data_IF_762909017010
#
_entry.id   IF_762909017010
#
_cell.length_a   1.000
_cell.length_b   1.000
_cell.length_c   1.000
_cell.angle_alpha   90.00
_cell.angle_beta   90.00
_cell.angle_gamma   90.00
#
_symmetry.space_group_name_H-M   'P 1'
#
loop_
_entity.id
_entity.type
_entity.pdbx_description
1 polymer ?
#
# COMPACT_ATOMS: atom_id res chain seq x y z
N UNK A 1 56.55 -2.10 17.23
CA UNK A 1 55.31 -2.68 17.27
C UNK A 1 54.94 -2.71 15.93
N UNK A 2 54.49 -3.34 14.59
CA UNK A 2 54.29 -3.44 13.59
C UNK A 2 52.49 -2.50 13.41
N UNK A 3 52.10 -1.48 12.56
CA UNK A 3 51.06 -1.00 12.99
C UNK A 3 50.08 -2.08 11.66
N UNK A 4 50.78 -2.52 10.80
CA UNK A 4 49.98 -3.14 9.86
C UNK A 4 48.37 -3.86 10.20
N UNK A 5 48.14 -4.45 11.56
CA UNK A 5 47.08 -5.00 12.15
C UNK A 5 46.04 -3.91 12.36
N UNK A 6 46.74 -2.73 13.23
CA UNK A 6 45.59 -1.88 13.13
C UNK A 6 45.04 -0.94 11.75
N UNK A 7 46.10 -1.35 10.70
CA UNK A 7 45.89 -0.12 9.48
C UNK A 7 44.43 -1.40 8.81
N UNK A 8 44.75 -2.84 8.69
CA UNK A 8 43.84 -3.41 8.28
C UNK A 8 42.35 -3.67 8.60
N UNK A 9 42.40 -3.37 10.60
CA UNK A 9 41.31 -3.16 10.88
C UNK A 9 40.54 -1.67 10.71
N UNK A 10 41.35 -1.00 10.95
CA UNK A 10 40.79 0.62 10.63
C UNK A 10 39.95 0.26 8.79
N UNK A 11 40.78 -0.42 8.03
CA UNK A 11 40.29 -0.37 6.34
C UNK A 11 38.74 -1.11 6.66
N UNK A 12 38.67 -2.59 7.53
CA UNK A 12 37.90 -3.08 7.50
C UNK A 12 36.54 -2.64 7.81
N UNK A 13 37.11 -1.41 8.96
CA UNK A 13 35.85 -0.68 9.56
C UNK A 13 35.50 0.57 8.30
N UNK A 14 36.20 0.66 7.79
CA UNK A 14 35.50 1.59 6.47
C UNK A 14 34.77 1.03 5.43
N UNK A 15 34.93 -0.08 4.89
CA UNK A 15 34.41 -1.45 4.06
C UNK A 15 32.70 -1.11 4.52
N UNK A 16 33.00 -1.72 6.27
CA UNK A 16 31.59 -1.93 6.76
C UNK A 16 30.52 -1.09 7.09
N UNK A 17 31.13 0.39 7.08
CA UNK A 17 30.09 1.48 7.24
C UNK A 17 29.32 1.84 6.14
N UNK A 18 29.70 1.16 4.87
CA UNK A 18 28.65 2.13 3.85
C UNK A 18 27.27 1.85 4.15
N UNK A 19 26.87 0.61 4.76
CA UNK A 19 25.48 0.20 4.97
C UNK A 19 24.69 0.62 6.08
N UNK A 20 25.62 1.45 7.50
CA UNK A 20 25.73 1.70 8.60
C UNK A 20 25.19 3.41 7.68
N UNK A 21 25.76 4.20 6.73
CA UNK A 21 25.88 5.27 6.27
C UNK A 21 24.51 5.53 4.86
N UNK A 22 23.52 4.38 5.16
CA UNK A 22 21.96 4.35 4.47
C UNK A 22 22.21 4.33 2.25
N UNK A 23 23.89 4.24 2.26
CA UNK A 23 23.97 4.18 1.27
C UNK A 23 23.87 3.21 0.37
N UNK A 24 23.23 1.94 -0.21
CA UNK A 24 22.41 1.37 -0.38
C UNK A 24 22.97 0.84 -1.80
N UNK A 25 23.51 -0.33 -1.75
CA UNK A 25 24.53 -0.51 -3.06
C UNK A 25 23.32 -1.35 -4.06
N UNK A 26 23.56 -1.20 -5.44
CA UNK A 26 23.02 -1.67 -6.13
C UNK A 26 22.49 -3.55 -5.93
N UNK A 27 23.34 -4.10 -5.48
CA UNK A 27 23.22 -5.68 -5.01
C UNK A 27 22.57 -5.53 -3.93
N UNK A 28 22.48 -4.76 -2.87
CA UNK A 28 21.82 -4.92 -1.43
C UNK A 28 19.85 -4.15 -2.01
N UNK A 29 19.98 -3.73 -3.37
CA UNK A 29 19.00 -3.70 -3.72
C UNK A 29 17.87 -4.71 -4.15
N UNK A 30 18.67 -5.11 -5.06
CA UNK A 30 18.29 -6.36 -5.57
C UNK A 30 17.91 -7.21 -4.78
N UNK A 31 18.83 -7.61 -3.55
CA UNK A 31 18.19 -8.96 -2.13
C UNK A 31 17.49 -8.25 -1.88
N UNK A 32 17.44 -7.33 -1.58
CA UNK A 32 15.95 -6.52 -1.32
C UNK A 32 14.75 -6.62 -1.27
N UNK A 33 14.60 -6.28 -3.41
CA UNK A 33 13.37 -6.86 -3.83
C UNK A 33 12.86 -8.02 -3.95
N UNK A 34 14.46 -9.19 -3.63
CA UNK A 34 14.10 -10.83 -4.33
C UNK A 34 13.70 -10.93 -2.72
N UNK A 35 13.64 -10.80 -1.87
CA UNK A 35 13.36 -10.73 -0.24
C UNK A 35 12.01 -10.13 -0.17
N UNK A 36 11.70 -9.22 -0.45
CA UNK A 36 10.18 -8.67 -0.54
C UNK A 36 9.01 -9.19 -1.30
N UNK A 37 9.62 -9.26 -2.73
CA UNK A 37 8.93 -10.70 -3.89
C UNK A 37 8.64 -12.10 -3.10
N UNK A 38 9.68 -12.62 -2.39
CA UNK A 38 9.44 -14.15 -1.73
C UNK A 38 8.13 -13.86 -0.46
N UNK A 39 8.47 -12.94 0.51
CA UNK A 39 7.74 -12.10 1.58
C UNK A 39 6.07 -11.72 0.87
N UNK A 40 5.96 -11.51 0.10
CA UNK A 40 4.96 -11.22 -0.99
C UNK A 40 4.26 -12.70 -1.30
N UNK A 41 5.11 -13.47 -1.98
CA UNK A 41 4.31 -14.48 -2.53
C UNK A 41 3.67 -15.64 -1.52
N UNK A 42 4.71 -15.61 -0.31
CA UNK A 42 4.43 -16.68 0.66
C UNK A 42 3.32 -15.88 1.61
N UNK A 43 3.15 -15.02 1.65
CA UNK A 43 1.65 -13.74 1.96
C UNK A 43 0.53 -14.20 1.15
N UNK A 44 0.84 -14.54 0.08
CA UNK A 44 -0.41 -14.17 -0.99
C UNK A 44 -0.70 -15.74 -0.77
N UNK A 45 -0.12 -17.10 -0.50
CA UNK A 45 -0.01 -18.24 -0.52
C UNK A 45 -0.92 -18.44 0.86
N UNK A 46 -0.47 -18.25 1.83
CA UNK A 46 -0.71 -18.13 3.45
C UNK A 46 -2.53 -17.24 3.36
N UNK A 47 -3.04 -16.67 2.55
CA UNK A 47 -3.99 -16.26 2.02
C UNK A 47 -5.33 -16.70 1.56
N UNK A 48 -4.74 -18.01 0.85
CA UNK A 48 -5.47 -19.41 -0.03
C UNK A 48 -5.51 -19.05 -1.71
N UNK A 49 -4.73 -17.59 -2.01
CA UNK A 49 -4.67 -17.37 -3.61
C UNK A 49 -4.03 -18.32 -4.56
N UNK A 50 -4.48 -17.83 -5.07
CA UNK A 50 -4.01 -18.53 -6.58
C UNK A 50 -2.70 -17.64 -6.96
N UNK A 51 -1.81 -18.36 -7.91
CA UNK A 51 -0.78 -17.47 -8.12
C UNK A 51 -0.80 -16.07 -8.97
N UNK A 52 -1.82 -16.64 -10.33
CA UNK A 52 -2.28 -15.39 -11.23
C UNK A 52 -3.10 -14.28 -10.07
N UNK A 53 -3.72 -14.34 -9.36
CA UNK A 53 -4.45 -13.60 -8.36
C UNK A 53 -2.97 -12.39 -8.03
N UNK A 54 -2.26 -13.00 -7.03
CA UNK A 54 -0.73 -12.78 -6.51
C UNK A 54 -0.26 -11.97 -7.50
N UNK A 55 0.08 -12.13 -8.70
CA UNK A 55 0.57 -10.88 -9.91
C UNK A 55 -0.16 -9.92 -10.06
N UNK A 56 -1.75 -10.04 -10.46
CA UNK A 56 -2.41 -9.10 -10.57
C UNK A 56 -2.21 -7.98 -9.57
N UNK A 57 -2.24 -8.39 -7.84
CA UNK A 57 -2.54 -7.73 -6.76
C UNK A 57 -0.89 -6.96 -6.64
N UNK A 58 0.63 -7.34 -7.64
CA UNK A 58 1.53 -7.22 -6.77
C UNK A 58 2.32 -6.64 -7.96
N UNK A 59 2.00 -6.15 -8.69
CA UNK A 59 2.73 -5.59 -9.80
C UNK A 59 3.88 -5.20 -9.96
N UNK A 60 4.49 -5.00 -8.87
CA UNK A 60 5.52 -4.01 -8.69
C UNK A 60 6.86 -5.19 -8.13
N UNK A 61 5.94 -6.65 -7.88
CA UNK A 61 7.08 -7.17 -7.46
C UNK A 61 7.19 -7.86 -8.71
N UNK A 62 8.53 -8.61 -7.85
CA UNK A 62 9.21 -9.10 -9.03
C UNK A 62 8.64 -10.73 -9.08
N UNK A 63 7.69 -11.52 -10.29
CA UNK A 63 7.73 -12.22 -10.88
C UNK A 63 7.55 -13.62 -10.05
N UNK A 64 9.19 -13.83 -10.26
CA UNK A 64 10.23 -15.16 -10.21
C UNK A 64 10.13 -15.12 -8.75
N UNK A 65 10.69 -13.81 -7.84
CA UNK A 65 10.68 -14.19 -6.38
C UNK A 65 9.05 -14.23 -5.99
N UNK A 66 8.18 -13.74 -6.46
CA UNK A 66 7.04 -13.97 -5.41
C UNK A 66 6.25 -15.43 -5.69
N UNK A 67 6.81 -16.28 -7.10
CA UNK A 67 6.57 -17.49 -7.04
C UNK A 67 7.40 -18.00 -6.58
N UNK A 68 8.37 -18.32 -5.96
CA UNK A 68 9.42 -18.78 -5.24
C UNK A 68 8.93 -18.59 -3.94
N UNK A 69 8.36 -18.00 -3.35
CA UNK A 69 7.66 -17.68 -1.93
C UNK A 69 6.40 -18.11 -2.03
N UNK A 70 5.55 -17.93 -2.74
CA UNK A 70 4.25 -18.91 -3.20
C UNK A 70 4.70 -20.14 -2.60
N UNK A 71 5.61 -21.13 -3.92
CA UNK A 71 5.91 -22.29 -3.82
C UNK A 71 5.91 -22.57 -2.31
N UNK A 72 7.07 -22.13 -1.34
CA UNK A 72 7.53 -22.32 -0.15
C UNK A 72 6.85 -22.36 0.64
N UNK A 73 6.00 -21.55 0.25
CA UNK A 73 4.81 -21.91 1.98
C UNK A 73 3.87 -22.44 1.72
N UNK A 74 3.64 -22.84 0.33
CA UNK A 74 2.71 -23.61 -0.33
C UNK A 74 3.32 -24.96 0.18
N UNK A 75 4.41 -25.29 0.19
CA UNK A 75 5.29 -26.50 0.62
C UNK A 75 5.10 -26.70 2.30
N UNK A 76 5.55 -25.85 2.62
CA UNK A 76 5.65 -25.25 4.63
C UNK A 76 3.78 -25.49 4.99
N UNK A 77 2.64 -25.08 4.29
CA UNK A 77 1.51 -25.34 4.94
C UNK A 77 1.20 -26.67 4.32
N UNK A 78 1.53 -27.37 3.61
CA UNK A 78 1.42 -28.97 3.67
C UNK A 78 1.94 -29.65 4.54
N UNK A 79 3.07 -29.47 4.82
CA UNK A 79 3.81 -30.04 5.62
C UNK A 79 3.55 -29.87 6.82
N UNK A 80 3.04 -28.56 7.24
CA UNK A 80 2.52 -28.25 8.71
C UNK A 80 1.07 -28.29 8.92
N UNK A 81 0.18 -28.52 7.93
CA UNK A 81 -1.29 -28.62 7.70
C UNK A 81 -1.63 -27.43 8.14
N UNK A 82 -1.39 -26.01 7.97
CA UNK A 82 -1.51 -24.95 8.02
C UNK A 82 -3.20 -24.27 6.77
N UNK A 83 -3.90 -24.23 7.59
CA UNK A 83 -5.12 -23.17 6.87
C UNK A 83 -5.11 -22.44 6.22
N UNK A 84 -5.59 -21.58 5.05
CA UNK A 84 -5.22 -20.84 4.25
C UNK A 84 -6.16 -19.46 5.36
N UNK A 85 -5.69 -18.39 5.55
CA UNK A 85 -6.50 -17.01 6.62
C UNK A 85 -6.99 -16.40 5.14
N UNK A 86 -8.09 -16.44 5.33
CA UNK A 86 -9.26 -15.64 4.64
C UNK A 86 -8.63 -14.11 4.50
N UNK A 87 -8.58 -13.38 3.20
CA UNK A 87 -8.14 -11.79 3.96
C UNK A 87 -9.49 -10.86 4.02
N UNK A 88 -8.88 -10.37 5.17
CA UNK A 88 -10.81 -9.49 5.65
C UNK A 88 -9.95 -8.25 5.02
N UNK A 89 -9.51 -7.16 4.32
CA UNK A 89 -9.18 -6.24 3.67
C UNK A 89 -9.76 -6.25 2.11
N UNK A 90 -10.70 -5.29 1.47
CA UNK A 90 -11.13 -5.40 0.64
C UNK A 90 -10.23 -5.10 -0.63
N UNK A 91 -10.32 -6.20 -1.62
CA UNK A 91 -9.57 -6.15 -3.17
C UNK A 91 -9.15 -4.55 -3.59
N UNK A 92 -7.88 -4.50 -3.26
CA UNK A 92 -7.79 -3.00 -4.31
C UNK A 92 -8.74 -1.83 -5.03
N UNK A 93 -9.33 -2.54 -5.78
CA UNK A 93 -10.11 -2.36 -7.04
C UNK A 93 -11.32 -1.68 -6.27
N UNK A 94 -11.53 -2.34 -5.49
CA UNK A 94 -13.36 -2.34 -5.04
C UNK A 94 -12.94 -1.31 -3.29
N UNK A 95 -11.94 -1.23 -3.10
CA UNK A 95 -11.09 -0.02 -1.99
C UNK A 95 -11.51 1.22 -2.80
N UNK A 96 -10.76 1.18 -4.17
CA UNK A 96 -10.70 2.76 -4.95
C UNK A 96 -12.23 3.05 -5.11
N UNK A 97 -12.69 2.16 -6.06
CA UNK A 97 -14.60 2.26 -6.48
C UNK A 97 -15.31 3.20 -5.12
N UNK A 98 -15.04 2.43 -3.86
CA UNK A 98 -15.73 2.74 -2.81
C UNK A 98 -15.39 4.32 -2.36
N UNK A 99 -14.15 4.49 -2.10
CA UNK A 99 -13.23 5.95 -1.88
C UNK A 99 -13.49 7.13 -2.91
N UNK A 100 -13.73 6.53 -4.37
CA UNK A 100 -14.50 7.70 -5.30
C UNK A 100 -16.25 7.52 -5.00
N UNK A 101 -16.99 6.72 -4.79
CA UNK A 101 -18.18 7.16 -4.05
C UNK A 101 -18.63 7.72 -2.93
N UNK A 102 -17.96 7.53 -1.96
CA UNK A 102 -17.84 8.18 -1.15
C UNK A 102 -17.30 9.81 -1.50
N UNK A 103 -15.98 10.07 -2.16
CA UNK A 103 -15.86 11.57 -2.96
C UNK A 103 -17.38 12.31 -3.61
N UNK A 104 -17.39 11.33 -4.15
CA UNK A 104 -18.97 12.05 -5.44
C UNK A 104 -19.86 12.31 -4.22
N UNK A 105 -20.45 11.73 -3.33
CA UNK A 105 -21.28 11.52 -2.20
C UNK A 105 -21.26 12.88 -1.01
N UNK A 106 -19.78 12.91 -0.73
CA UNK A 106 -19.44 14.51 0.20
C UNK A 106 -19.60 15.75 -1.19
N UNK A 107 -19.67 15.40 -2.60
CA UNK A 107 -19.45 16.77 -3.30
C UNK A 107 -20.79 17.07 -3.69
N UNK A 108 -21.55 16.18 -3.44
CA UNK A 108 -22.89 16.27 -3.55
C UNK A 108 -23.65 17.16 -2.93
N UNK A 109 -23.14 16.69 -1.71
CA UNK A 109 -23.91 17.20 -0.07
C UNK A 109 -22.88 18.53 -0.07
N UNK A 110 -22.25 18.42 -0.29
CA UNK A 110 -21.89 20.25 -0.04
C UNK A 110 -22.43 21.10 -0.84
N UNK A 111 -22.54 20.73 -2.43
CA UNK A 111 -23.37 21.72 -3.21
C UNK A 111 -24.74 22.15 -2.79
N UNK A 112 -25.52 21.07 -2.07
CA UNK A 112 -26.81 21.40 -1.60
C UNK A 112 -26.88 21.93 -0.06
N UNK A 113 -25.66 22.19 0.65
CA UNK A 113 -25.81 23.32 1.23
C UNK A 113 -25.59 24.81 0.94
N UNK A 114 -24.51 24.56 -0.17
CA UNK A 114 -24.41 26.10 -0.62
C UNK A 114 -25.89 26.89 -1.13
N UNK A 115 -27.01 26.16 -1.35
CA UNK A 115 -28.28 26.33 -1.90
C UNK A 115 -29.22 26.85 -1.06
N UNK A 116 -29.01 26.73 0.07
CA UNK A 116 -29.74 26.69 1.09
C UNK A 116 -29.89 28.13 1.78
N UNK A 117 -28.18 28.43 1.97
CA UNK A 117 -27.96 30.10 2.37
C UNK A 117 -28.61 30.97 1.62
N UNK A 118 -28.64 30.84 0.33
CA UNK A 118 -28.67 31.63 -0.71
C UNK A 118 -30.21 32.36 -0.61
N UNK A 119 -31.38 31.71 -0.11
CA UNK A 119 -32.89 31.76 -0.33
C UNK A 119 -33.74 32.42 1.00
N UNK A 120 -32.88 32.82 2.22
CA UNK A 120 -33.62 33.57 3.05
C UNK A 120 -33.58 34.90 3.27
N UNK A 121 -32.94 35.94 2.39
CA UNK A 121 -32.56 37.22 2.39
C UNK A 121 -33.61 37.52 1.18
N UNK A 122 -34.64 37.78 1.22
CA UNK A 122 -35.65 38.86 0.86
C UNK A 122 -36.85 38.62 -0.36
N UNK A 123 -37.78 38.70 0.46
CA UNK A 123 -38.94 39.50 -0.23
C UNK A 123 -39.76 39.78 1.25
N UNK A 124 -39.72 41.11 2.04
CA UNK A 124 -40.58 41.77 2.40
C UNK A 124 -40.69 43.17 1.31
N UNK A 125 -41.95 43.74 1.42
CA UNK A 125 -42.50 44.91 0.56
C UNK A 125 -42.87 44.35 -0.78
N UNK A 126 -44.16 45.16 -0.97
CA UNK A 126 -44.91 46.60 -0.67
C UNK A 126 -46.34 46.06 -0.90
N UNK A 127 -47.50 46.32 -0.76
CA UNK A 127 -47.59 47.78 -0.37
C UNK A 127 -48.85 47.99 -0.97
N UNK A 128 -50.39 48.38 -0.35
CA UNK A 128 -51.47 49.65 -0.84
C UNK A 128 -52.74 49.25 -1.41
N UNK A 129 -53.40 49.80 -0.28
CA UNK A 129 -55.08 50.47 -0.28
C UNK A 129 -56.49 50.64 -1.34
N UNK A 130 -57.43 50.35 -0.78
CA UNK A 130 -58.27 51.49 -1.49
C UNK A 130 -59.62 50.80 -2.10
N UNK A 131 -61.06 50.89 -1.66
CA UNK A 131 -62.36 51.94 -2.58
C UNK A 131 -63.14 50.52 -3.10
N UNK A 132 -64.00 50.42 -2.45
CA UNK A 132 -65.70 49.98 -3.28
C UNK A 132 -66.73 49.69 -2.27
#
# INVERSE_FOLDING_TARGET
>A
MRPLPLLLLACAALLAGCDQLGIESPEAANVRREAEGKAVGGACRHAGRAIEDCYVLNKKADKAAVFAGWRDMNDYMRENKIDAVKPELPPPALAAASAAAARAAAASAAEAGEEHTAKDSGHGEKKAAHGG
#
